data_IF_423079376868
#
_entry.id   IF_423079376868
#
_cell.length_a   1.000
_cell.length_b   1.000
_cell.length_c   1.000
_cell.angle_alpha   90.00
_cell.angle_beta   90.00
_cell.angle_gamma   90.00
#
_symmetry.space_group_name_H-M   'P 1'
#
loop_
_entity.id
_entity.type
_entity.pdbx_description
1 polymer ?
#
# COMPACT_ATOMS: atom_id res chain seq x y z
N UNK A 1 -0.60 -6.48 17.81
CA UNK A 1 -0.09 -4.85 17.70
C UNK A 1 -0.08 -3.75 17.40
N UNK A 2 -0.35 -2.85 16.92
CA UNK A 2 -0.92 -1.67 16.07
C UNK A 2 0.93 -1.13 16.02
N UNK A 3 0.79 -1.11 14.76
CA UNK A 3 1.94 -0.60 14.15
C UNK A 3 2.30 0.67 14.04
N UNK A 4 3.19 1.87 14.24
CA UNK A 4 2.83 3.30 13.44
C UNK A 4 3.12 3.20 12.04
N UNK A 5 2.11 3.95 11.54
CA UNK A 5 2.16 4.60 9.75
C UNK A 5 3.59 5.36 9.34
N UNK A 6 4.21 4.74 8.86
CA UNK A 6 5.32 5.93 8.06
C UNK A 6 4.84 6.85 7.71
N UNK A 7 5.24 8.20 7.57
CA UNK A 7 4.40 9.29 6.41
C UNK A 7 5.30 9.62 5.66
N UNK A 8 4.58 10.33 4.72
CA UNK A 8 5.34 10.91 3.68
C UNK A 8 7.08 11.86 3.98
N UNK A 9 8.11 11.15 3.38
CA UNK A 9 9.51 11.93 3.75
C UNK A 9 10.17 10.93 4.32
N UNK A 10 9.61 9.74 4.82
CA UNK A 10 10.49 8.71 5.47
C UNK A 10 11.63 8.32 4.89
N UNK A 11 12.89 7.73 5.12
CA UNK A 11 13.57 7.10 3.45
C UNK A 11 12.91 6.01 3.45
N UNK A 12 12.22 5.05 4.44
CA UNK A 12 11.97 3.66 3.93
C UNK A 12 10.75 3.49 3.06
N UNK A 13 10.03 4.57 3.10
CA UNK A 13 9.13 4.65 1.82
C UNK A 13 9.56 4.69 0.76
N UNK A 14 11.17 4.73 0.20
CA UNK A 14 11.65 4.93 -1.21
C UNK A 14 12.66 4.14 -1.85
N UNK A 15 12.37 3.54 -0.37
CA UNK A 15 13.49 2.09 -0.82
C UNK A 15 12.75 0.99 -1.43
N UNK A 16 13.65 0.08 -2.31
CA UNK A 16 13.43 -1.14 -3.03
C UNK A 16 13.48 -2.31 -1.72
N UNK A 17 11.81 -2.45 -1.61
CA UNK A 17 11.61 -3.81 -0.42
C UNK A 17 12.40 -5.24 -0.83
N UNK A 18 12.93 -6.10 -0.08
CA UNK A 18 14.04 -7.43 -0.93
C UNK A 18 12.40 -8.51 -0.70
N UNK A 19 12.83 -9.50 -1.28
CA UNK A 19 11.81 -10.55 -0.96
C UNK A 19 12.55 -11.25 0.29
N UNK A 20 11.88 -11.91 0.88
CA UNK A 20 11.71 -12.89 2.36
C UNK A 20 12.09 -14.12 2.54
N UNK A 21 13.03 -14.24 3.05
CA UNK A 21 13.49 -15.87 2.68
C UNK A 21 12.02 -17.10 3.18
N UNK A 22 11.77 -17.47 3.54
CA UNK A 22 10.92 -18.83 3.64
C UNK A 22 10.90 -18.70 5.18
N UNK A 23 12.00 -19.08 5.71
CA UNK A 23 12.29 -18.82 7.17
C UNK A 23 11.91 -17.81 8.23
N UNK A 24 11.61 -16.51 7.60
CA UNK A 24 12.00 -15.23 8.07
C UNK A 24 11.03 -15.28 9.36
N UNK A 25 11.74 -14.52 10.64
CA UNK A 25 11.21 -14.52 12.07
C UNK A 25 9.96 -14.46 12.18
N UNK A 26 9.01 -14.87 12.84
CA UNK A 26 7.73 -14.31 13.15
C UNK A 26 6.68 -13.62 12.36
N UNK A 27 7.05 -14.40 11.19
CA UNK A 27 5.97 -13.68 9.94
C UNK A 27 4.62 -13.59 9.80
N UNK A 28 4.22 -15.21 10.71
CA UNK A 28 2.91 -14.93 11.11
C UNK A 28 2.22 -14.09 12.35
N UNK A 29 3.18 -13.43 12.95
CA UNK A 29 3.00 -12.29 14.10
C UNK A 29 3.26 -11.15 13.22
N UNK A 30 3.84 -10.79 12.40
CA UNK A 30 4.45 -9.47 11.81
C UNK A 30 2.58 -9.40 10.63
N UNK A 31 2.25 -10.41 9.92
CA UNK A 31 1.26 -10.44 9.64
C UNK A 31 -0.45 -10.17 10.16
N UNK A 32 -0.41 -10.52 11.68
CA UNK A 32 -1.55 -10.17 12.26
C UNK A 32 -1.86 -9.33 13.07
N UNK A 33 -0.06 -8.12 13.52
CA UNK A 33 0.18 -7.52 13.35
C UNK A 33 -0.26 -5.50 12.55
N UNK A 34 0.24 -6.39 11.23
CA UNK A 34 0.20 -5.61 10.32
C UNK A 34 -1.87 -4.96 9.62
N UNK A 35 -1.98 -6.56 10.07
CA UNK A 35 -3.67 -6.34 9.54
C UNK A 35 -4.76 -5.47 11.04
N UNK A 36 -4.45 -5.81 12.11
CA UNK A 36 -4.23 -4.88 13.30
C UNK A 36 -4.52 -3.30 13.09
N UNK A 37 -3.20 -2.94 12.84
CA UNK A 37 -3.19 -1.80 12.34
C UNK A 37 -4.07 -1.65 11.15
N UNK A 38 -3.71 -2.41 10.32
CA UNK A 38 -4.57 -1.96 8.68
C UNK A 38 -6.54 -1.08 9.58
N UNK A 39 -6.77 -1.94 10.15
CA UNK A 39 -8.05 -2.38 10.81
C UNK A 39 -8.15 -0.83 11.79
N UNK A 40 -7.39 -0.60 12.51
CA UNK A 40 -6.84 0.43 13.58
C UNK A 40 -7.19 2.10 12.45
N UNK A 41 -6.41 1.79 11.32
CA UNK A 41 -6.66 2.70 10.34
C UNK A 41 -7.53 3.48 9.66
N UNK A 42 -8.52 2.14 9.41
CA UNK A 42 -9.34 2.11 8.68
C UNK A 42 -9.06 1.94 6.83
N UNK A 43 -7.98 1.59 6.97
CA UNK A 43 -7.76 1.28 5.47
C UNK A 43 -7.94 0.06 5.13
N UNK A 44 -7.61 0.23 3.51
CA UNK A 44 -7.83 -1.15 2.85
C UNK A 44 -7.08 -2.14 2.40
N UNK A 45 -5.59 -1.78 2.62
CA UNK A 45 -3.96 -1.92 1.94
C UNK A 45 -3.21 -1.54 2.85
N UNK A 46 -1.91 -2.20 3.05
CA UNK A 46 -1.28 -1.84 3.81
C UNK A 46 0.23 -2.36 3.51
N UNK A 47 1.35 -1.74 3.08
CA UNK A 47 2.42 -2.36 2.20
C UNK A 47 3.14 -2.24 3.82
N UNK A 48 4.11 -3.63 3.94
CA UNK A 48 5.45 -3.33 4.80
C UNK A 48 6.37 -2.12 4.83
N UNK A 49 6.54 -1.87 3.85
CA UNK A 49 7.41 -0.11 4.32
C UNK A 49 6.69 0.89 4.54
N UNK A 50 5.00 1.03 4.92
CA UNK A 50 4.43 2.22 5.28
C UNK A 50 4.76 1.69 6.85
N UNK A 51 5.09 0.37 7.62
CA UNK A 51 5.54 0.36 8.89
C UNK A 51 6.88 0.45 9.20
N UNK A 52 7.66 0.49 8.47
CA UNK A 52 8.97 0.83 8.13
C UNK A 52 10.37 -0.57 8.31
N UNK A 53 9.29 -1.28 7.28
CA UNK A 53 10.40 -2.58 7.34
C UNK A 53 10.17 -2.66 5.30
N UNK A 54 11.67 -2.35 5.11
CA UNK A 54 11.92 -2.86 3.80
C UNK A 54 11.69 -4.48 3.11
N UNK A 55 10.49 -4.91 3.27
CA UNK A 55 10.39 -6.16 2.92
C UNK A 55 9.26 -6.51 1.91
N UNK A 56 8.87 -7.34 1.03
CA UNK A 56 8.30 -7.96 0.39
C UNK A 56 7.15 -8.08 0.69
N UNK A 57 6.13 -7.47 1.81
CA UNK A 57 4.85 -8.20 2.21
C UNK A 57 3.90 -7.14 2.38
N UNK A 58 2.54 -7.77 1.56
CA UNK A 58 1.31 -6.51 1.73
C UNK A 58 0.09 -7.35 2.40
N UNK A 59 -0.54 -6.57 2.73
CA UNK A 59 -1.94 -7.29 3.73
C UNK A 59 -2.86 -6.55 2.96
N UNK A 60 -4.04 -6.61 2.43
CA UNK A 60 -5.30 -6.28 1.82
C UNK A 60 -6.68 -6.87 2.11
N UNK A 61 -7.33 -6.06 2.72
CA UNK A 61 -8.74 -6.36 3.49
C UNK A 61 -10.08 -5.36 2.47
N UNK A 62 -10.66 -6.43 1.42
CA UNK A 62 -11.56 -5.73 1.17
C UNK A 62 -12.97 -6.09 1.16
N UNK A 63 -12.92 -7.02 2.63
CA UNK A 63 -14.27 -7.42 3.36
C UNK A 63 -14.94 -6.46 3.77
N UNK A 64 -14.27 -5.33 4.72
CA UNK A 64 -14.60 -3.89 4.71
C UNK A 64 -15.39 -3.28 3.91
N UNK A 65 -15.48 -3.39 2.76
CA UNK A 65 -16.42 -2.75 1.71
C UNK A 65 -17.56 -4.17 0.72
N UNK A 66 -17.59 -5.60 1.71
CA UNK A 66 -18.20 -6.09 0.72
C UNK A 66 -19.69 -6.05 1.05
N UNK A 67 -19.97 -4.78 2.25
CA UNK A 67 -22.23 -4.46 1.69
C UNK A 67 -22.31 -3.51 0.08
N UNK A 68 -21.21 -2.91 -0.47
CA UNK A 68 -21.17 -2.36 -1.53
C UNK A 68 -20.97 -2.89 -2.65
N UNK A 69 -19.51 -4.06 -2.10
CA UNK A 69 -18.90 -4.70 -3.00
C UNK A 69 -18.93 -6.15 -3.04
N UNK A 70 -19.96 -6.80 -2.92
CA UNK A 70 -20.17 -8.21 -1.94
C UNK A 70 -19.57 -9.54 -3.02
N UNK A 71 -18.84 -9.22 -4.00
CA UNK A 71 -17.48 -9.92 -4.39
C UNK A 71 -16.37 -9.91 -3.52
N UNK A 72 -16.29 -8.75 -2.86
CA UNK A 72 -14.96 -9.37 -1.77
C UNK A 72 -15.36 -9.52 -0.37
N UNK A 73 -16.60 -10.15 -0.40
CA UNK A 73 -16.85 -10.92 1.15
C UNK A 73 -15.98 -12.03 1.32
N UNK A 74 -15.41 -11.80 2.51
CA UNK A 74 -14.12 -13.00 3.60
C UNK A 74 -13.11 -12.85 2.51
N UNK A 75 -12.68 -11.21 1.85
CA UNK A 75 -11.60 -11.11 1.17
C UNK A 75 -10.50 -10.29 1.84
N UNK A 76 -9.87 -11.50 2.98
CA UNK A 76 -8.98 -11.00 3.71
C UNK A 76 -7.52 -11.54 3.78
N UNK A 77 -6.46 -11.16 2.88
CA UNK A 77 -5.32 -11.92 2.25
C UNK A 77 -3.83 -11.22 2.39
N UNK A 78 -3.00 -11.92 2.90
CA UNK A 78 -1.78 -11.53 2.98
C UNK A 78 -1.01 -11.56 1.58
N UNK A 79 -0.06 -10.92 0.96
CA UNK A 79 0.66 -11.53 -0.03
C UNK A 79 2.49 -11.03 0.44
N UNK A 80 2.75 -12.55 -0.41
CA UNK A 80 4.13 -12.50 0.60
C UNK A 80 5.29 -12.72 -0.88
N UNK A 81 6.04 -11.71 -0.96
CA UNK A 81 6.69 -11.37 -2.11
C UNK A 81 6.43 -11.47 -3.70
N UNK A 82 5.07 -10.46 -3.44
CA UNK A 82 4.32 -10.36 -4.77
C UNK A 82 5.12 -9.48 -5.61
N UNK A 83 4.94 -9.90 -6.74
CA UNK A 83 5.28 -9.12 -8.24
C UNK A 83 4.37 -9.16 -8.91
N UNK A 84 3.96 -7.56 -9.34
CA UNK A 84 3.51 -7.81 -11.03
C UNK A 84 4.68 -7.77 -12.15
N UNK A 85 4.19 -8.90 -12.70
CA UNK A 85 5.04 -9.64 -14.03
C UNK A 85 4.40 -9.37 -15.35
N UNK A 86 3.06 -8.37 -15.07
CA UNK A 86 2.90 -8.11 -16.58
C UNK A 86 1.35 -7.22 -16.30
N UNK A 87 1.15 -6.10 -16.90
CA UNK A 87 0.14 -5.41 -17.24
C UNK A 87 -0.70 -5.59 -18.56
N UNK A 88 -1.76 -5.27 -18.38
CA UNK A 88 -2.36 -5.11 -19.41
C UNK A 88 -2.90 -3.95 -19.75
N UNK A 89 -2.10 -3.05 -20.70
CA UNK A 89 -2.47 -1.82 -21.18
C UNK A 89 -3.28 -1.48 -22.02
N UNK A 90 -4.08 -2.63 -22.28
CA UNK A 90 -5.17 -2.68 -23.40
C UNK A 90 -6.57 -1.80 -23.39
N UNK A 91 -6.80 -1.60 -21.31
CA UNK A 91 -7.51 -0.87 -20.61
C UNK A 91 -7.17 -0.28 -19.61
N UNK A 92 -7.15 0.88 -19.24
CA UNK A 92 -7.06 1.97 -18.23
C UNK A 92 -8.19 2.28 -17.88
N UNK A 93 -7.76 2.62 -16.47
CA UNK A 93 -9.23 3.56 -15.56
C UNK A 93 -8.40 4.41 -14.86
N UNK A 94 -9.28 5.78 -14.78
CA UNK A 94 -8.42 7.02 -13.79
C UNK A 94 -9.96 7.00 -12.51
N UNK A 95 -8.96 6.60 -11.18
CA UNK A 95 -9.62 6.67 -9.92
C UNK A 95 -9.02 7.58 -9.15
N UNK A 96 -9.82 8.35 -8.03
CA UNK A 96 -9.64 8.55 -6.95
C UNK A 96 -8.73 7.63 -5.72
N UNK A 97 -7.00 8.19 -5.66
CA UNK A 97 -6.47 7.39 -4.55
C UNK A 97 -6.25 7.85 -3.01
N UNK A 98 -5.83 7.54 -2.45
CA UNK A 98 -5.39 7.94 -1.51
C UNK A 98 -3.98 7.21 -0.38
N UNK A 99 -3.85 7.33 0.47
CA UNK A 99 -2.39 6.54 1.14
C UNK A 99 -2.72 6.79 2.85
N UNK A 100 -2.28 5.98 3.24
CA UNK A 100 -1.93 6.19 5.13
C UNK A 100 -1.20 6.82 4.97
N UNK A 101 -0.17 6.75 4.05
CA UNK A 101 1.63 7.11 4.55
C UNK A 101 0.89 8.85 3.68
N UNK A 102 0.13 9.07 3.39
CA UNK A 102 -0.33 10.60 2.93
C UNK A 102 -1.20 11.30 3.40
N UNK A 103 -1.44 11.06 4.50
CA UNK A 103 -3.23 11.78 5.41
C UNK A 103 -3.58 12.70 4.65
N UNK A 104 -5.04 13.26 4.15
CA UNK A 104 -5.25 14.05 3.60
C UNK A 104 -5.30 14.48 2.43
N UNK A 105 -4.35 13.48 1.57
CA UNK A 105 -4.06 13.40 -0.12
C UNK A 105 -4.81 12.74 -0.72
N UNK A 106 -5.66 13.44 -1.64
CA UNK A 106 -6.05 12.59 -2.80
C UNK A 106 -6.31 12.86 -4.22
N UNK A 107 -5.79 12.16 -5.05
CA UNK A 107 -5.90 12.24 -6.25
C UNK A 107 -6.06 11.66 -7.33
N UNK A 108 -6.36 11.72 -8.41
CA UNK A 108 -6.60 10.67 -9.39
C UNK A 108 -5.86 9.94 -10.13
N UNK A 109 -5.65 9.12 -10.17
CA UNK A 109 -4.58 7.67 -10.76
C UNK A 109 -5.12 7.32 -11.87
N UNK A 110 -4.47 7.23 -13.16
CA UNK A 110 -4.58 6.23 -14.19
C UNK A 110 -4.03 4.72 -14.33
N UNK A 111 -4.52 3.60 -14.32
CA UNK A 111 -4.00 2.48 -13.54
C UNK A 111 -4.36 1.78 -15.21
N UNK A 112 -3.74 0.53 -15.08
CA UNK A 112 -4.37 -0.45 -15.89
C UNK A 112 -5.34 -1.32 -15.51
N UNK A 113 -6.43 -2.01 -15.95
CA UNK A 113 -7.29 -2.41 -14.94
C UNK A 113 -7.22 -3.85 -15.09
N UNK A 114 -6.26 -4.42 -15.26
CA UNK A 114 -5.79 -6.01 -15.64
C UNK A 114 -4.32 -5.95 -14.88
N UNK A 115 -3.74 -7.10 -14.55
CA UNK A 115 -2.57 -7.31 -14.24
C UNK A 115 -2.32 -8.62 -14.00
N UNK A 116 -1.16 -8.76 -14.09
CA UNK A 116 -0.60 -11.00 -13.68
C UNK A 116 0.68 -10.37 -12.60
N UNK A 117 -0.32 -11.29 -11.38
CA UNK A 117 0.75 -10.95 -10.51
C UNK A 117 1.21 -12.57 -9.78
N UNK A 118 2.53 -12.52 -9.32
CA UNK A 118 2.72 -13.51 -8.94
C UNK A 118 3.16 -13.43 -7.12
N UNK A 119 2.97 -14.36 -6.01
CA UNK A 119 3.27 -14.03 -5.10
C UNK A 119 3.04 -15.31 -4.56
N UNK A 120 3.22 -15.53 -3.00
CA UNK A 120 3.11 -16.69 -2.06
C UNK A 120 2.18 -16.57 -0.57
N UNK A 121 1.24 -17.48 -0.65
CA UNK A 121 0.11 -17.59 0.36
C UNK A 121 0.42 -17.70 2.01
N UNK A 122 -0.16 -17.33 2.79
CA UNK A 122 0.17 -17.91 4.39
C UNK A 122 1.18 -18.95 4.68
N UNK A 123 0.97 -20.24 3.95
CA UNK A 123 1.25 -21.33 3.76
C UNK A 123 2.41 -21.40 2.93
N UNK A 124 2.83 -20.44 1.90
CA UNK A 124 4.40 -20.19 1.33
C UNK A 124 4.07 -21.09 0.00
N UNK A 125 2.74 -21.41 -0.35
CA UNK A 125 2.34 -22.00 -1.48
C UNK A 125 2.56 -20.94 -3.02
N UNK A 126 2.68 -20.73 -3.93
CA UNK A 126 2.95 -20.24 -5.15
C UNK A 126 1.63 -20.20 -5.66
N UNK A 127 1.81 -18.77 -6.46
CA UNK A 127 0.23 -18.27 -6.53
C UNK A 127 1.15 -17.63 -8.16
N UNK A 128 0.35 -17.59 -8.55
CA UNK A 128 0.11 -16.83 -10.59
C UNK A 128 -1.33 -16.86 -11.09
N UNK A 129 -1.65 -15.23 -11.13
CA UNK A 129 -2.95 -15.47 -11.51
C UNK A 129 -3.18 -13.76 -12.48
N UNK A 130 -4.35 -13.85 -13.47
CA UNK A 130 -4.66 -12.30 -13.39
C UNK A 130 -5.33 -11.96 -13.07
N UNK A 131 -5.13 -10.93 -12.04
CA UNK A 131 -6.17 -9.60 -11.56
C UNK A 131 -6.70 -8.77 -12.13
N UNK A 132 -7.78 -8.69 -11.95
CA UNK A 132 -8.44 -7.30 -12.65
C UNK A 132 -9.65 -6.29 -11.56
N UNK A 133 -10.12 -5.79 -11.68
CA UNK A 133 -10.92 -4.76 -11.27
C UNK A 133 -10.64 -3.88 -10.23
N UNK A 134 -11.49 -3.71 -9.35
CA UNK A 134 -10.27 -3.23 -8.30
C UNK A 134 -9.68 -3.42 -7.25
N UNK A 135 -9.82 -4.76 -7.28
CA UNK A 135 -8.46 -5.59 -6.32
C UNK A 135 -7.32 -5.24 -7.20
N UNK A 136 -7.21 -5.10 -8.45
CA UNK A 136 -5.80 -5.06 -9.16
C UNK A 136 -5.35 -3.91 -9.17
N UNK A 137 -6.31 -2.45 -9.01
CA UNK A 137 -5.83 -1.29 -8.53
C UNK A 137 -5.50 -1.29 -6.90
N UNK A 138 -6.39 -1.66 -6.07
CA UNK A 138 -5.50 -1.75 -4.56
C UNK A 138 -3.93 -2.74 -4.13
N UNK A 139 -4.19 -3.63 -5.69
CA UNK A 139 -2.51 -4.67 -5.78
C UNK A 139 -1.60 -3.42 -6.26
N UNK A 140 -1.75 -2.68 -7.22
CA UNK A 140 -0.73 -1.89 -8.12
C UNK A 140 -0.78 -0.84 -7.11
N UNK A 141 -1.79 -0.01 -5.80
CA UNK A 141 -1.21 1.30 -5.04
C UNK A 141 -0.10 0.33 -3.95
N UNK A 142 -0.47 -0.80 -3.30
CA UNK A 142 0.64 -1.51 -2.48
C UNK A 142 1.50 -1.87 -3.05
N UNK A 143 2.00 -2.81 -4.32
CA UNK A 143 2.73 -3.00 -4.74
C UNK A 143 4.10 -1.55 -4.81
N UNK A 144 3.34 -0.74 -5.31
CA UNK A 144 4.19 0.43 -5.65
C UNK A 144 5.22 0.90 -4.64
N UNK A 145 4.55 0.25 -3.18
CA UNK A 145 5.41 0.45 -1.77
C UNK A 145 6.48 0.16 -1.89
N UNK A 146 6.48 -1.28 -2.31
CA UNK A 146 7.07 -2.34 -2.45
C UNK A 146 8.68 -2.17 -3.32
N UNK A 147 8.19 -0.91 -4.38
CA UNK A 147 9.15 -0.79 -5.48
C UNK A 147 9.84 0.88 -4.90
N UNK A 148 9.56 1.30 -3.72
CA UNK A 148 9.42 2.88 -3.56
C UNK A 148 9.04 3.88 -4.46
N UNK A 149 7.44 3.44 -4.47
CA UNK A 149 6.75 4.51 -5.37
C UNK A 149 5.61 4.67 -4.14
N UNK A 150 4.76 5.98 -4.81
CA UNK A 150 3.59 6.15 -4.11
C UNK A 150 2.82 6.74 -5.27
N UNK A 151 1.37 7.29 -4.97
CA UNK A 151 0.36 7.10 -6.23
C UNK A 151 0.80 8.47 -6.44
N UNK A 152 1.35 9.96 -5.94
CA UNK A 152 1.53 10.97 -6.13
C UNK A 152 2.90 10.99 -7.22
N UNK A 153 3.37 9.84 -7.44
CA UNK A 153 4.62 9.52 -8.79
C UNK A 153 3.86 9.42 -9.98
N UNK A 154 2.51 9.16 -9.74
CA UNK A 154 1.76 8.64 -10.84
C UNK A 154 0.68 9.86 -11.89
N UNK A 155 0.60 11.14 -10.73
CA UNK A 155 -0.17 12.43 -11.34
C UNK A 155 0.78 12.93 -12.04
N UNK A 156 0.26 13.62 -12.62
CA UNK A 156 1.18 14.92 -13.87
C UNK A 156 1.85 15.47 -12.92
N UNK A 157 3.02 15.97 -13.65
CA UNK A 157 3.89 17.57 -12.94
C UNK A 157 2.73 18.83 -12.38
N UNK A 158 1.39 19.29 -13.57
CA UNK A 158 0.94 20.18 -12.71
C UNK A 158 0.27 19.82 -11.14
N UNK A 159 -0.31 18.30 -11.34
CA UNK A 159 -1.60 18.29 -10.27
C UNK A 159 -0.16 18.09 -8.82
N UNK A 160 0.96 17.34 -9.10
CA UNK A 160 2.36 17.67 -8.41
C UNK A 160 2.56 19.10 -7.86
N UNK A 161 2.04 20.00 -8.60
CA UNK A 161 2.78 21.41 -8.31
C UNK A 161 1.37 21.94 -7.30
N UNK A 162 0.22 21.35 -7.36
CA UNK A 162 -1.07 21.82 -6.91
C UNK A 162 -1.23 21.56 -5.00
N UNK A 163 -0.70 19.93 -5.35
CA UNK A 163 -0.63 19.28 -3.57
C UNK A 163 0.94 19.82 -3.16
N UNK A 164 1.82 20.38 -3.28
CA UNK A 164 3.00 20.74 -2.94
C UNK A 164 3.15 21.34 -1.45
N UNK A 165 2.38 22.11 -1.29
CA UNK A 165 1.83 22.92 0.17
C UNK A 165 1.26 21.64 1.25
N UNK A 166 0.60 20.56 0.77
CA UNK A 166 0.03 19.90 1.18
C UNK A 166 1.50 18.55 1.93
N UNK A 167 2.04 18.61 0.77
CA UNK A 167 3.16 17.69 0.87
C UNK A 167 4.42 18.22 1.85
N UNK A 168 4.27 19.37 1.67
CA UNK A 168 5.27 20.24 2.59
C UNK A 168 5.14 20.10 4.38
N UNK A 169 3.88 20.17 4.57
CA UNK A 169 3.17 20.07 5.85
C UNK A 169 2.86 18.42 6.29
N UNK A 170 2.63 17.81 5.64
CA UNK A 170 3.36 16.33 5.60
C UNK A 170 4.83 16.32 6.25
N UNK A 171 5.80 16.78 5.78
CA UNK A 171 7.01 16.55 5.95
C UNK A 171 7.57 17.53 6.95
N UNK A 172 6.75 18.75 7.72
CA UNK A 172 6.78 19.39 9.12
C UNK A 172 5.99 18.86 10.37
N UNK A 173 5.51 17.39 10.14
CA UNK A 173 4.27 16.98 10.82
C UNK A 173 3.39 17.85 11.42
N UNK A 174 2.91 18.34 10.11
CA UNK A 174 1.81 19.39 10.17
C UNK A 174 0.52 18.99 9.73
N UNK A 175 -0.27 18.26 9.93
CA UNK A 175 -1.20 17.04 9.34
C UNK A 175 -2.38 16.62 10.46
N UNK A 176 -3.12 15.98 11.07
CA UNK A 176 -4.07 15.47 11.71
C UNK A 176 -4.45 13.77 10.81
N UNK A 177 -4.97 12.69 11.73
CA UNK A 177 -5.32 11.56 11.24
C UNK A 177 -5.45 10.68 12.90
N UNK A 178 -6.79 9.96 12.53
CA UNK A 178 -7.41 8.96 13.68
C UNK A 178 -6.14 7.86 13.94
N UNK A 179 -4.86 7.91 13.39
CA UNK A 179 -4.14 6.50 13.39
C UNK A 179 -2.89 7.50 14.16
N UNK A 180 -1.88 6.35 14.65
CA UNK A 180 -0.31 6.35 15.00
C UNK A 180 0.53 6.52 13.89
N UNK A 181 1.21 7.57 13.79
CA UNK A 181 2.30 7.56 12.73
C UNK A 181 3.40 7.95 13.58
N UNK A 182 4.43 7.62 12.21
CA UNK A 182 5.63 7.54 12.81
C UNK A 182 6.61 9.13 11.59
N UNK A 183 6.78 10.04 12.64
CA UNK A 183 7.29 11.43 11.57
C UNK A 183 8.84 11.09 11.58
N UNK A 184 9.07 12.09 10.67
CA UNK A 184 10.92 12.70 10.34
C UNK A 184 11.10 13.39 11.54
N UNK A 185 12.70 12.82 12.06
CA UNK A 185 13.07 14.14 13.27
C UNK A 185 13.19 14.96 12.91
N UNK A 186 12.66 15.76 14.23
CA UNK A 186 13.07 17.44 13.78
C UNK A 186 14.18 17.48 13.51
N UNK A 187 14.84 17.79 12.43
CA UNK A 187 16.09 18.83 11.88
C UNK A 187 16.58 19.65 13.21
N UNK A 188 17.25 19.64 14.18
CA UNK A 188 17.44 20.64 15.17
C UNK A 188 18.06 21.66 14.29
#
# INVERSE_FOLDING_TARGET
MILPIYTYGQPVLRKVAEDIPTDYPDLQQLIADMFETLTESEGIGLAAPQIGKAIRLVVIDLDVLADDMPEYKDFKRPFINPHIVEYDDSETESQEEGCLSLPAIHEKVTRPTRIRVQWLDVDLQPHDEWVEGFLARVMQHEFDHLDGKMFIDRISPLRKQLIKNKLKALLQGRFRCGYKTKLLPKKN
#
